data_IF_711561295064
#
_entry.id   IF_711561295064
#
_cell.length_a   1.000
_cell.length_b   1.000
_cell.length_c   1.000
_cell.angle_alpha   90.00
_cell.angle_beta   90.00
_cell.angle_gamma   90.00
#
_symmetry.space_group_name_H-M   'P 1'
#
loop_
_entity.id
_entity.type
_entity.pdbx_description
1 polymer ?
#
# COMPACT_ATOMS: atom_id res chain seq x y z
N UNK A 1 29.99 3.07 -2.35
CA UNK A 1 30.46 2.56 -0.65
C UNK A 1 29.73 1.43 -0.56
N UNK A 2 27.97 1.34 -0.34
CA UNK A 2 27.14 0.92 -0.01
C UNK A 2 26.75 -0.58 -1.00
N UNK A 3 27.35 0.05 -2.01
CA UNK A 3 27.01 -1.09 -3.42
C UNK A 3 28.02 -1.40 -3.72
N UNK A 4 29.36 -1.16 -3.75
CA UNK A 4 30.92 -1.66 -3.94
C UNK A 4 30.51 -2.31 -2.72
N UNK A 5 30.23 -2.77 -1.70
CA UNK A 5 30.45 -3.59 -0.24
C UNK A 5 29.37 -4.39 -1.00
N UNK A 6 27.88 -4.51 -1.53
CA UNK A 6 26.88 -5.24 -1.42
C UNK A 6 27.85 -6.26 -2.48
N UNK A 7 28.18 -5.82 -3.23
CA UNK A 7 28.75 -6.22 -4.50
C UNK A 7 30.25 -7.59 -4.23
N UNK A 8 30.89 -6.61 -3.63
CA UNK A 8 31.88 -7.41 -2.74
C UNK A 8 31.66 -8.92 -2.03
N UNK A 9 30.16 -8.45 -1.38
CA UNK A 9 29.84 -9.72 -0.31
C UNK A 9 29.42 -10.79 -1.29
N UNK A 10 28.99 -10.40 -2.69
CA UNK A 10 28.13 -10.75 -3.83
C UNK A 10 29.12 -11.84 -4.62
N UNK A 11 30.73 -11.23 -4.43
CA UNK A 11 31.66 -12.36 -5.60
C UNK A 11 32.04 -13.19 -4.12
N UNK A 12 32.12 -12.75 -2.72
CA UNK A 12 32.41 -13.90 -1.93
C UNK A 12 31.20 -14.99 -1.67
N UNK A 13 30.71 -15.50 -2.60
CA UNK A 13 29.13 -15.92 -2.56
C UNK A 13 29.52 -17.67 -1.76
N UNK A 14 30.53 -18.31 -1.62
CA UNK A 14 31.23 -19.54 -0.90
C UNK A 14 30.71 -18.97 0.73
N UNK A 15 31.19 -17.68 1.35
CA UNK A 15 30.34 -17.68 2.64
C UNK A 15 29.26 -17.02 2.98
N UNK A 16 28.29 -18.13 3.79
CA UNK A 16 27.16 -18.16 4.41
C UNK A 16 27.17 -16.69 5.20
N UNK A 17 27.82 -16.01 5.54
CA UNK A 17 28.04 -14.98 6.49
C UNK A 17 27.81 -13.55 5.49
N UNK A 18 28.86 -13.54 4.26
CA UNK A 18 28.71 -12.52 3.43
C UNK A 18 27.64 -12.25 2.85
N UNK A 19 26.90 -13.80 2.04
CA UNK A 19 25.64 -13.71 1.59
C UNK A 19 24.51 -13.10 2.44
N UNK A 20 24.72 -13.32 4.13
CA UNK A 20 23.23 -12.72 4.54
C UNK A 20 24.04 -11.73 4.81
N UNK A 21 25.05 -10.78 4.86
CA UNK A 21 25.54 -9.38 4.79
C UNK A 21 25.11 -8.79 3.68
N UNK A 22 24.86 -9.39 2.75
CA UNK A 22 24.43 -9.04 1.25
C UNK A 22 23.28 -8.52 1.27
N UNK A 23 22.30 -9.63 1.44
CA UNK A 23 20.73 -9.82 2.00
C UNK A 23 20.20 -8.67 2.76
N UNK A 24 20.95 -8.59 4.41
CA UNK A 24 20.33 -7.26 5.10
C UNK A 24 20.80 -6.06 4.33
N UNK A 25 22.09 -5.84 4.08
CA UNK A 25 21.97 -4.31 3.23
C UNK A 25 21.14 -3.76 1.68
N UNK A 26 20.56 -5.00 0.70
CA UNK A 26 20.14 -4.59 -0.09
C UNK A 26 18.41 -4.68 0.34
N UNK A 27 17.98 -5.45 1.30
CA UNK A 27 16.99 -5.12 1.67
C UNK A 27 16.59 -3.71 2.70
N UNK A 28 17.59 -3.50 3.58
CA UNK A 28 18.05 -2.21 4.29
C UNK A 28 17.66 -0.64 3.41
N UNK A 29 18.79 -0.92 2.35
CA UNK A 29 18.40 -0.15 0.93
C UNK A 29 17.21 0.24 0.63
N UNK A 30 16.44 -1.21 0.19
CA UNK A 30 15.61 -1.19 -0.71
C UNK A 30 14.26 -0.39 0.47
N UNK A 31 14.08 -0.65 1.61
CA UNK A 31 13.18 -0.23 2.86
C UNK A 31 13.49 1.28 2.59
N UNK A 32 14.72 1.81 2.16
CA UNK A 32 15.19 3.50 2.82
C UNK A 32 14.53 4.13 1.16
N UNK A 33 14.91 3.20 -0.37
CA UNK A 33 14.37 3.69 -1.14
C UNK A 33 13.25 3.75 -1.36
N UNK A 34 12.12 2.82 -1.49
CA UNK A 34 10.76 2.60 -1.64
C UNK A 34 10.04 2.77 -0.06
N UNK A 35 9.66 3.79 -0.18
CA UNK A 35 9.05 4.51 0.84
C UNK A 35 7.31 4.64 0.83
N UNK A 36 6.78 4.59 1.96
CA UNK A 36 5.01 4.81 1.52
C UNK A 36 4.56 5.90 0.71
N UNK A 37 3.93 5.87 -0.05
CA UNK A 37 3.04 6.55 -1.05
C UNK A 37 3.62 7.21 -2.16
N UNK A 38 5.52 6.41 -2.55
CA UNK A 38 5.68 6.58 -3.44
C UNK A 38 5.19 5.96 -5.22
N UNK A 39 5.02 7.00 -6.14
CA UNK A 39 4.90 6.28 -7.31
C UNK A 39 6.05 5.64 -7.78
N UNK A 40 5.09 4.31 -8.70
CA UNK A 40 6.01 3.62 -8.68
C UNK A 40 6.63 3.39 -10.23
N UNK A 41 6.62 4.69 -11.31
CA UNK A 41 7.45 4.91 -11.64
C UNK A 41 8.58 5.87 -11.48
N UNK A 42 8.62 6.48 -10.44
CA UNK A 42 9.39 7.05 -9.75
C UNK A 42 10.57 6.22 -9.05
N UNK A 43 9.77 4.81 -8.56
CA UNK A 43 10.76 3.59 -7.81
C UNK A 43 11.72 3.26 -9.13
N UNK A 44 10.94 3.15 -10.39
CA UNK A 44 11.59 2.40 -11.65
C UNK A 44 12.58 3.25 -12.40
N UNK A 45 12.84 5.27 -12.35
CA UNK A 45 13.70 5.58 -12.36
C UNK A 45 14.56 5.67 -11.66
N UNK A 46 14.79 5.13 -10.41
CA UNK A 46 15.54 5.42 -9.52
C UNK A 46 16.98 4.63 -10.39
N UNK A 47 18.11 5.30 -10.18
CA UNK A 47 19.29 4.20 -10.95
C UNK A 47 19.79 3.19 -9.70
N UNK A 48 19.85 3.69 -8.35
CA UNK A 48 20.21 3.16 -6.85
C UNK A 48 19.19 1.77 -7.21
N UNK A 49 17.45 2.18 -7.29
CA UNK A 49 16.97 1.22 -6.57
C UNK A 49 16.73 0.39 -7.58
N UNK A 50 17.01 0.41 -8.81
CA UNK A 50 17.23 -0.10 -10.17
C UNK A 50 18.55 -1.20 -10.02
N UNK A 51 19.86 -0.85 -9.67
CA UNK A 51 20.90 -1.58 -8.87
C UNK A 51 20.48 -2.56 -7.82
N UNK A 52 20.07 -1.95 -6.75
CA UNK A 52 19.49 -2.78 -5.83
C UNK A 52 18.28 -4.04 -6.13
N UNK A 53 17.68 -3.75 -6.87
CA UNK A 53 17.08 -4.97 -7.80
C UNK A 53 17.74 -5.56 -8.50
N UNK A 54 18.76 -5.20 -9.29
CA UNK A 54 19.39 -6.10 -10.12
C UNK A 54 20.30 -7.07 -8.77
N UNK A 55 20.99 -6.77 -7.95
CA UNK A 55 21.50 -7.37 -6.59
C UNK A 55 20.21 -8.52 -6.21
N UNK A 56 18.89 -7.93 -6.39
CA UNK A 56 18.19 -8.61 -5.40
C UNK A 56 18.00 -9.93 -6.19
N UNK A 57 17.68 -9.74 -7.60
CA UNK A 57 18.17 -10.77 -8.58
C UNK A 57 18.95 -11.85 -8.55
N UNK A 58 19.73 -11.66 -7.96
CA UNK A 58 21.09 -12.61 -7.58
C UNK A 58 20.64 -13.53 -6.59
N UNK A 59 19.75 -13.02 -5.36
CA UNK A 59 20.15 -13.76 -4.32
C UNK A 59 19.11 -15.35 -4.69
N UNK A 60 19.64 -15.82 -3.65
CA UNK A 60 19.03 -17.18 -4.05
C UNK A 60 17.81 -17.23 -2.42
N UNK A 61 16.76 -17.02 -3.10
CA UNK A 61 15.43 -17.15 -2.43
C UNK A 61 15.31 -17.99 -0.82
N UNK A 62 15.60 -19.13 -1.78
CA UNK A 62 15.54 -20.78 -0.73
C UNK A 62 16.58 -20.68 0.41
N UNK A 63 17.05 -19.95 0.65
CA UNK A 63 18.05 -19.50 1.73
C UNK A 63 17.73 -18.61 2.59
N UNK A 64 16.94 -18.25 2.22
CA UNK A 64 16.42 -16.96 3.12
C UNK A 64 15.30 -17.15 4.10
N UNK A 65 15.27 -16.57 4.88
CA UNK A 65 14.49 -16.56 6.26
C UNK A 65 12.72 -16.73 5.31
N UNK A 66 11.70 -16.56 5.58
CA UNK A 66 10.17 -16.72 4.78
C UNK A 66 9.78 -15.03 4.84
N UNK A 67 10.36 -14.56 5.51
CA UNK A 67 10.18 -12.71 5.74
C UNK A 67 10.79 -12.37 5.27
N UNK A 68 12.15 -12.44 4.96
CA UNK A 68 13.23 -11.61 4.10
C UNK A 68 12.58 -12.34 2.84
N UNK A 69 12.45 -13.38 2.52
CA UNK A 69 12.02 -13.60 1.22
C UNK A 69 10.50 -13.38 0.74
N UNK A 70 9.94 -12.64 1.35
CA UNK A 70 8.70 -12.73 1.07
C UNK A 70 7.96 -10.72 0.79
N UNK A 71 9.56 -9.94 1.78
CA UNK A 71 10.11 -8.34 1.66
C UNK A 71 10.53 -8.71 0.39
N UNK A 72 11.37 -9.48 -0.30
CA UNK A 72 11.96 -8.97 -1.17
C UNK A 72 11.17 -9.27 -2.44
N UNK A 73 10.34 -10.22 -2.52
CA UNK A 73 8.97 -10.85 -3.31
C UNK A 73 8.24 -9.25 -3.32
N UNK A 74 8.16 -8.88 -2.87
CA UNK A 74 7.16 -7.31 -2.23
C UNK A 74 7.87 -6.33 -3.22
N UNK A 75 9.31 -5.91 -3.00
CA UNK A 75 9.94 -4.87 -3.69
C UNK A 75 9.87 -5.30 -4.94
N UNK A 76 10.40 -6.54 -5.57
CA UNK A 76 10.10 -6.85 -7.04
C UNK A 76 8.79 -6.73 -7.39
N UNK A 77 7.62 -7.21 -7.07
CA UNK A 77 6.43 -6.90 -6.87
C UNK A 77 6.23 -5.72 -7.41
N UNK A 78 6.46 -4.55 -6.80
CA UNK A 78 6.31 -3.57 -6.62
C UNK A 78 6.95 -2.53 -8.13
N UNK A 79 8.43 -2.75 -8.20
CA UNK A 79 9.06 -2.71 -9.45
C UNK A 79 9.02 -3.08 -10.75
N UNK A 80 7.85 -4.35 -10.60
CA UNK A 80 7.61 -4.91 -11.92
C UNK A 80 5.59 -4.49 -11.80
N UNK A 81 5.41 -3.28 -11.14
CA UNK A 81 3.80 -2.62 -11.43
C UNK A 81 2.95 -4.30 -11.15
N UNK A 82 3.27 -5.24 -10.52
CA UNK A 82 2.33 -6.50 -10.21
C UNK A 82 1.20 -6.49 -9.44
N UNK A 83 0.13 -5.99 -9.33
CA UNK A 83 -0.87 -5.64 -8.95
C UNK A 83 -0.98 -6.82 -7.73
N UNK A 84 -1.77 -8.07 -8.52
CA UNK A 84 -2.12 -9.42 -8.13
C UNK A 84 -1.29 -10.15 -7.08
N UNK A 85 0.34 -9.93 -7.28
CA UNK A 85 1.08 -10.22 -6.33
C UNK A 85 1.04 -9.24 -4.87
N UNK A 86 0.82 -7.54 -5.16
CA UNK A 86 1.08 -7.41 -4.18
C UNK A 86 -0.28 -7.33 -3.40
N UNK A 87 -1.26 -7.43 -3.86
CA UNK A 87 -3.02 -8.00 -2.82
C UNK A 87 -2.37 -9.42 -2.10
N UNK A 88 -1.84 -10.64 -3.08
CA UNK A 88 -1.53 -11.51 -2.31
C UNK A 88 -0.54 -11.11 -0.97
N UNK A 89 0.52 -10.85 -1.36
CA UNK A 89 1.34 -10.43 -0.08
C UNK A 89 1.00 -9.85 0.88
N UNK A 90 0.45 -8.17 0.48
CA UNK A 90 -0.73 -7.78 1.55
C UNK A 90 -1.42 -8.84 2.58
N UNK A 91 -1.95 -9.72 1.79
CA UNK A 91 -2.89 -10.24 2.82
C UNK A 91 -2.03 -11.41 3.61
N UNK A 92 -0.83 -11.63 3.28
CA UNK A 92 0.47 -12.88 3.81
C UNK A 92 0.64 -11.64 4.74
N UNK A 93 1.24 -10.45 4.14
CA UNK A 93 1.86 -9.96 5.85
C UNK A 93 0.96 -9.47 7.25
N UNK A 94 -0.44 -9.61 6.61
CA UNK A 94 -0.93 -8.60 7.37
C UNK A 94 -1.75 -10.32 8.40
N UNK A 95 -1.76 -11.28 7.80
CA UNK A 95 -1.54 -12.61 8.37
C UNK A 95 -0.32 -12.85 9.24
N UNK A 96 0.76 -12.38 9.22
CA UNK A 96 1.66 -12.72 9.82
C UNK A 96 2.50 -11.70 10.45
N UNK A 97 0.98 -10.25 10.99
CA UNK A 97 1.46 -9.34 11.59
C UNK A 97 2.30 -8.17 11.22
N UNK A 98 3.07 -8.55 10.24
CA UNK A 98 3.92 -7.73 9.43
C UNK A 98 3.03 -6.14 8.74
N UNK A 99 2.60 -5.73 9.96
CA UNK A 99 1.90 -3.97 9.38
C UNK A 99 2.63 -3.40 8.24
N UNK A 100 3.54 -3.14 8.60
CA UNK A 100 4.38 -2.26 7.81
C UNK A 100 4.44 -2.77 6.31
N UNK A 101 4.76 -3.85 5.90
CA UNK A 101 5.18 -4.69 4.90
C UNK A 101 3.52 -4.43 4.21
N UNK A 102 2.39 -5.15 4.90
CA UNK A 102 1.19 -5.28 4.35
C UNK A 102 0.82 -3.75 3.98
N UNK A 103 1.42 -2.73 4.57
CA UNK A 103 0.50 -1.38 4.21
C UNK A 103 1.06 -0.95 3.19
N UNK A 104 2.40 -1.07 2.98
CA UNK A 104 3.29 -1.27 1.66
C UNK A 104 2.79 -1.49 0.61
N UNK A 105 2.53 -2.84 0.96
CA UNK A 105 1.87 -3.27 -0.09
C UNK A 105 0.36 -2.94 -0.92
N UNK A 106 -0.10 -3.06 0.00
CA UNK A 106 -1.77 -2.62 -0.19
C UNK A 106 -2.08 -1.02 -0.41
N UNK A 107 -0.85 -0.16 0.24
CA UNK A 107 -0.83 1.55 -0.69
C UNK A 107 -0.08 1.33 -1.90
N UNK A 108 0.39 0.53 -2.52
CA UNK A 108 0.67 0.12 -3.99
C UNK A 108 -0.31 -0.43 -4.88
N UNK A 109 -1.27 -1.39 -4.57
CA UNK A 109 -2.23 -2.00 -4.65
C UNK A 109 -3.39 -0.42 -4.99
N UNK A 110 -3.95 -0.54 -4.29
CA UNK A 110 -4.64 0.48 -4.07
C UNK A 110 -4.22 2.44 -4.77
N UNK A 111 -3.27 3.06 -4.68
CA UNK A 111 -2.67 3.58 -5.77
C UNK A 111 -2.66 3.99 -7.39
N UNK A 112 -3.68 2.74 -7.38
CA UNK A 112 -4.19 2.29 -8.56
C UNK A 112 -5.61 2.91 -8.99
N UNK A 113 -6.01 2.83 -10.02
CA UNK A 113 -7.41 3.11 -9.78
C UNK A 113 -8.50 2.30 -9.19
N UNK A 114 -9.31 2.64 -8.40
CA UNK A 114 -10.30 1.27 -8.00
C UNK A 114 -11.08 1.22 -8.76
N UNK A 115 -10.99 -0.20 -9.11
CA UNK A 115 -12.07 -0.39 -10.69
C UNK A 115 -12.89 -1.28 -10.31
N UNK A 116 -14.16 -0.45 -9.23
CA UNK A 116 -15.30 -1.71 -8.18
C UNK A 116 -16.22 -1.58 -9.07
N UNK A 117 -16.22 -0.86 -10.43
CA UNK A 117 -17.47 -0.28 -11.11
C UNK A 117 -18.05 -1.59 -11.91
N UNK A 118 -17.25 -2.18 -12.58
CA UNK A 118 -17.70 -3.67 -13.05
C UNK A 118 -17.67 -4.39 -12.53
N UNK A 119 -17.33 -4.72 -11.50
CA UNK A 119 -16.81 -5.87 -10.70
C UNK A 119 -17.84 -6.53 -10.41
N UNK A 120 -18.20 -8.09 -10.43
CA UNK A 120 -18.90 -8.88 -10.09
C UNK A 120 -19.51 -8.64 -8.28
N UNK A 121 -20.76 -9.17 -7.74
CA UNK A 121 -20.87 -8.97 -6.69
C UNK A 121 -19.92 -9.72 -5.78
N UNK A 122 -19.70 -10.89 -5.63
CA UNK A 122 -18.47 -11.47 -5.10
C UNK A 122 -17.23 -11.10 -5.14
N UNK A 123 -16.52 -10.40 -5.98
CA UNK A 123 -15.16 -10.15 -6.51
C UNK A 123 -15.36 -8.72 -5.56
N UNK A 124 -16.23 -7.39 -5.51
CA UNK A 124 -16.83 -6.23 -5.14
C UNK A 124 -16.69 -6.43 -3.30
N UNK A 125 -16.89 -8.00 -3.10
CA UNK A 125 -17.31 -7.76 -1.38
C UNK A 125 -15.35 -8.43 -0.96
N UNK A 126 -14.86 -9.09 -1.95
CA UNK A 126 -13.76 -9.47 -1.21
C UNK A 126 -12.89 -7.94 -1.73
N UNK A 127 -12.86 -6.95 -2.57
CA UNK A 127 -12.35 -5.88 -2.64
C UNK A 127 -12.66 -4.95 -1.38
N UNK A 128 -13.76 -4.85 -1.09
CA UNK A 128 -13.89 -4.19 -0.10
C UNK A 128 -13.15 -4.78 1.36
N UNK A 129 -12.95 -6.04 1.56
CA UNK A 129 -13.00 -6.70 2.11
C UNK A 129 -11.48 -6.16 2.90
N UNK A 130 -10.76 -6.20 1.32
CA UNK A 130 -9.50 -5.47 1.16
C UNK A 130 -8.85 -4.29 1.87
N UNK A 131 -10.08 -4.10 1.25
CA UNK A 131 -10.13 -2.24 1.55
C UNK A 131 -10.10 -1.36 2.74
N UNK A 132 -10.80 -2.53 3.45
CA UNK A 132 -11.25 -2.45 4.76
C UNK A 132 -9.78 -2.60 5.72
N UNK A 133 -8.82 -3.58 5.38
CA UNK A 133 -7.62 -4.14 6.43
C UNK A 133 -7.09 -2.52 6.06
N UNK A 134 -7.21 -2.33 4.45
CA UNK A 134 -6.04 -1.24 4.12
C UNK A 134 -6.03 -0.26 5.09
N UNK A 135 -8.02 0.57 5.00
CA UNK A 135 -7.97 1.74 6.03
C UNK A 135 -7.67 1.36 7.34
N UNK A 136 -8.21 0.17 8.31
CA UNK A 136 -7.90 0.15 9.57
C UNK A 136 -5.65 -0.14 9.68
N UNK A 137 -5.21 -0.69 8.82
CA UNK A 137 -3.61 -0.76 9.42
C UNK A 137 -3.27 1.06 9.07
N UNK A 138 -4.13 1.81 8.07
CA UNK A 138 -3.56 3.24 8.66
C UNK A 138 -3.98 3.88 9.32
N UNK A 139 -5.01 3.45 9.66
CA UNK A 139 -5.59 4.49 11.00
C UNK A 139 -5.14 3.68 12.72
N UNK A 140 -4.50 2.30 12.14
CA UNK A 140 -3.82 2.09 13.56
C UNK A 140 -2.63 2.38 13.27
N UNK A 141 -1.80 2.65 12.23
CA UNK A 141 -0.74 3.29 12.06
C UNK A 141 -0.78 5.10 12.52
N UNK A 142 -2.17 5.89 12.39
CA UNK A 142 -2.11 7.41 12.67
C UNK A 142 -2.78 7.25 13.95
N UNK A 143 -3.26 6.77 14.65
CA UNK A 143 -4.13 6.49 16.34
C UNK A 143 -3.63 5.58 17.11
N UNK A 144 -2.94 4.71 16.50
CA UNK A 144 -2.27 3.55 17.74
C UNK A 144 -0.92 3.30 18.03
N UNK A 145 -0.04 4.30 17.09
CA UNK A 145 1.26 4.53 16.90
C UNK A 145 2.31 5.67 17.29
N UNK A 146 2.97 5.78 17.84
CA UNK A 146 3.93 7.22 18.42
C UNK A 146 5.03 6.55 17.42
N UNK A 147 4.83 8.07 15.81
CA UNK A 147 5.80 7.61 14.98
C UNK A 147 7.64 8.05 15.27
N UNK A 148 7.21 8.81 16.35
CA UNK A 148 8.86 8.51 16.99
C UNK A 148 9.20 7.72 17.87
N UNK A 149 8.23 6.39 18.13
CA UNK A 149 9.23 5.69 18.70
C UNK A 149 9.13 4.19 18.25
N UNK A 150 8.05 4.45 16.92
CA UNK A 150 7.96 3.03 16.14
C UNK A 150 9.17 2.97 15.30
N UNK A 151 10.20 1.86 14.99
CA UNK A 151 11.08 1.99 13.84
C UNK A 151 10.56 1.44 12.73
N UNK A 152 9.11 0.63 12.89
CA UNK A 152 9.00 -0.06 11.71
C UNK A 152 8.03 0.98 11.01
N UNK A 153 7.55 1.75 11.51
CA UNK A 153 6.45 3.18 11.00
C UNK A 153 7.91 4.19 10.34
N UNK A 154 8.86 4.56 10.96
CA UNK A 154 9.89 5.09 10.96
C UNK A 154 10.64 5.16 9.45
N UNK A 155 11.11 3.36 9.39
CA UNK A 155 11.27 2.85 8.25
C UNK A 155 10.38 3.37 6.73
N UNK A 156 9.09 2.60 7.23
CA UNK A 156 8.21 3.00 6.37
C UNK A 156 7.98 3.75 5.46
N UNK A 157 8.27 5.08 6.62
CA UNK A 157 7.72 6.49 5.91
C UNK A 157 8.90 6.97 5.66
N UNK A 158 10.43 6.24 5.74
CA UNK A 158 11.64 6.77 5.32
C UNK A 158 12.44 8.48 6.37
N UNK A 159 11.64 8.00 7.29
CA UNK A 159 12.24 9.55 8.32
C UNK A 159 12.93 9.10 9.47
N UNK A 160 14.00 9.59 9.82
CA UNK A 160 14.97 9.10 10.46
C UNK A 160 15.29 9.89 11.92
N UNK A 161 15.95 9.37 13.16
CA UNK A 161 15.86 9.79 13.95
C UNK A 161 17.32 10.83 14.63
N UNK A 162 17.47 12.10 14.21
CA UNK A 162 18.81 12.49 14.73
C UNK A 162 19.12 12.40 16.05
N UNK A 163 20.52 13.07 16.36
CA UNK A 163 20.84 12.80 17.71
C UNK A 163 19.93 14.78 18.15
N UNK A 164 19.68 14.69 19.47
CA UNK A 164 19.11 15.56 20.34
C UNK A 164 17.33 15.42 20.05
N UNK A 165 16.63 14.06 19.64
CA UNK A 165 15.20 14.36 19.69
C UNK A 165 14.82 14.88 18.25
N UNK A 166 15.37 15.12 17.40
CA UNK A 166 14.98 15.74 16.13
C UNK A 166 14.81 14.76 15.31
N UNK A 167 14.33 14.85 14.12
CA UNK A 167 13.92 13.55 13.08
C UNK A 167 14.09 14.80 11.65
N UNK A 168 15.13 13.71 11.00
CA UNK A 168 15.37 13.81 9.58
C UNK A 168 13.89 13.19 8.53
N UNK A 169 13.63 14.15 7.95
CA UNK A 169 12.38 13.66 6.72
C UNK A 169 13.09 13.83 5.53
N UNK A 170 13.84 13.50 4.72
CA UNK A 170 14.08 13.23 3.46
C UNK A 170 13.12 13.71 2.51
N UNK A 171 13.71 14.76 1.52
CA UNK A 171 13.10 15.03 0.37
C UNK A 171 12.27 14.22 -0.78
N UNK A 172 12.86 12.76 -0.84
CA UNK A 172 12.43 11.77 -1.66
C UNK A 172 11.35 11.30 -1.26
N UNK A 173 10.79 11.17 0.01
CA UNK A 173 9.97 11.05 0.41
C UNK A 173 8.51 11.45 0.44
N UNK A 174 7.46 10.10 0.54
CA UNK A 174 6.14 11.13 0.16
C UNK A 174 5.62 11.89 1.45
N UNK A 175 5.87 11.35 2.63
CA UNK A 175 5.84 12.51 3.91
C UNK A 175 6.32 13.87 3.81
N UNK A 176 7.71 13.95 3.19
CA UNK A 176 7.81 15.86 2.94
C UNK A 176 7.15 16.30 1.86
N UNK A 177 6.72 15.32 0.36
CA UNK A 177 5.72 15.88 -0.73
C UNK A 177 4.42 16.13 0.02
N UNK A 178 3.81 15.18 0.69
CA UNK A 178 2.48 15.60 1.31
C UNK A 178 3.09 16.91 2.60
N UNK A 179 3.62 16.95 3.47
CA UNK A 179 4.00 18.00 4.52
C UNK A 179 4.34 19.49 3.58
N UNK A 180 4.63 19.18 2.05
CA UNK A 180 4.71 20.74 1.36
C UNK A 180 3.45 21.02 0.78
N UNK A 181 3.07 20.19 0.79
CA UNK A 181 1.66 20.18 -0.25
C UNK A 181 0.65 20.90 1.02
N UNK A 182 0.23 20.28 1.95
CA UNK A 182 0.06 20.94 3.29
C UNK A 182 0.07 22.24 3.68
N UNK A 183 1.96 22.68 4.05
CA UNK A 183 2.41 23.72 4.32
C UNK A 183 2.10 24.98 3.37
N UNK A 184 2.04 24.58 2.03
CA UNK A 184 2.32 25.80 0.89
C UNK A 184 1.15 25.81 -0.02
N UNK A 185 1.16 27.06 -0.20
CA UNK A 185 1.01 28.13 -1.27
C UNK A 185 2.40 28.74 -1.48
N UNK A 186 3.78 28.53 -0.61
CA UNK A 186 4.83 29.30 -0.68
C UNK A 186 6.20 28.99 -0.29
N UNK A 187 6.66 27.73 -0.58
CA UNK A 187 7.85 27.45 -0.06
C UNK A 187 8.54 26.00 -1.12
N UNK A 188 9.02 26.67 -2.19
CA UNK A 188 9.64 25.75 -2.51
C UNK A 188 11.13 25.67 -1.87
N UNK A 189 11.15 24.72 -1.21
CA UNK A 189 12.33 24.13 0.00
C UNK A 189 12.56 22.65 -0.92
N UNK A 190 14.08 22.47 -1.31
CA UNK A 190 14.42 21.52 -2.30
C UNK A 190 15.09 20.72 -1.04
N UNK A 191 15.29 21.06 0.15
CA UNK A 191 15.69 20.48 1.20
C UNK A 191 15.06 19.66 2.50
N UNK A 192 15.99 18.60 2.56
CA UNK A 192 15.32 17.82 4.01
C UNK A 192 14.37 18.55 4.59
N UNK A 193 13.92 18.34 5.48
CA UNK A 193 13.16 18.42 7.27
C UNK A 193 13.64 17.90 8.20
N UNK A 194 14.02 19.13 9.01
CA UNK A 194 14.37 18.46 10.30
C UNK A 194 13.48 18.82 11.24
N UNK A 195 12.24 18.42 11.97
CA UNK A 195 11.40 18.30 12.67
C UNK A 195 11.51 17.92 14.17
N UNK A 196 11.38 18.40 15.34
CA UNK A 196 11.33 18.03 16.35
C UNK A 196 10.05 17.03 16.35
N UNK A 197 10.22 16.06 17.69
CA UNK A 197 9.29 14.70 17.90
C UNK A 197 7.66 15.61 17.45
N UNK A 198 7.66 16.58 18.22
CA UNK A 198 5.69 17.24 18.24
C UNK A 198 5.55 18.00 17.25
N UNK A 199 6.54 18.17 15.97
CA UNK A 199 6.39 18.45 14.96
C UNK A 199 6.00 17.42 13.95
N UNK A 200 6.72 16.52 13.91
CA UNK A 200 6.88 15.05 13.32
C UNK A 200 5.52 14.52 13.57
N UNK A 201 5.21 13.93 14.93
CA UNK A 201 3.76 13.47 15.20
C UNK A 201 2.70 14.53 14.52
N UNK A 202 2.81 15.67 15.31
CA UNK A 202 1.48 16.62 13.91
C UNK A 202 1.62 16.45 12.64
N UNK A 203 2.90 16.77 12.35
CA UNK A 203 2.56 16.65 10.88
C UNK A 203 2.26 14.76 10.19
N UNK A 204 2.68 13.70 10.79
CA UNK A 204 2.49 12.58 10.37
C UNK A 204 1.08 12.27 10.28
N UNK A 205 0.12 12.82 11.82
CA UNK A 205 -1.35 12.53 12.25
C UNK A 205 -1.46 13.32 11.12
N UNK A 206 -1.73 14.48 10.04
CA UNK A 206 -2.22 15.73 9.33
C UNK A 206 -2.53 14.90 8.58
N UNK A 207 -0.98 14.84 7.61
CA UNK A 207 -0.74 14.31 6.41
C UNK A 207 -1.88 13.13 6.32
N UNK A 208 -1.47 12.39 6.91
CA UNK A 208 -2.43 10.34 6.91
C UNK A 208 -3.70 10.45 6.80
N UNK A 209 -4.48 11.34 7.93
CA UNK A 209 -5.62 11.61 7.90
C UNK A 209 -6.48 12.20 6.92
N UNK A 210 -5.54 13.48 6.23
CA UNK A 210 -5.86 13.58 5.17
C UNK A 210 -5.84 12.45 3.71
N UNK A 211 -4.78 11.70 3.60
CA UNK A 211 -4.77 10.90 2.63
C UNK A 211 -5.75 9.75 3.23
N UNK A 212 -6.00 9.04 4.21
CA UNK A 212 -7.34 8.13 4.68
C UNK A 212 -8.18 9.02 4.01
N UNK A 213 -8.71 10.20 4.26
CA UNK A 213 -9.76 10.82 3.58
C UNK A 213 -10.22 11.24 2.31
N UNK A 214 -8.99 11.28 1.64
CA UNK A 214 -8.95 11.19 -0.07
C UNK A 214 -9.04 9.44 -0.51
N UNK A 215 -8.53 8.84 0.12
CA UNK A 215 -8.68 7.41 -0.04
C UNK A 215 -9.92 6.97 -0.32
N UNK A 216 -10.83 6.86 1.13
CA UNK A 216 -12.08 6.75 1.38
C UNK A 216 -12.73 7.51 0.66
N UNK A 217 -13.16 8.97 0.48
CA UNK A 217 -13.52 9.33 -0.60
C UNK A 217 -13.49 8.90 -2.21
N UNK A 218 -12.52 8.24 -2.58
CA UNK A 218 -12.08 8.21 -4.09
C UNK A 218 -13.02 6.79 -4.12
N UNK A 219 -12.98 5.63 -3.25
CA UNK A 219 -13.93 4.29 -2.98
C UNK A 219 -15.02 4.44 -2.93
N UNK A 220 -15.43 5.69 -1.85
CA UNK A 220 -16.94 6.04 -2.15
C UNK A 220 -17.48 6.35 -3.34
N UNK A 221 -16.67 7.45 -3.54
CA UNK A 221 -17.15 7.77 -5.09
C UNK A 221 -17.47 6.57 -6.52
N UNK A 222 -16.77 5.75 -6.33
CA UNK A 222 -16.44 4.39 -7.27
C UNK A 222 -17.98 3.49 -7.05
N UNK A 223 -17.75 3.44 -5.49
CA UNK A 223 -18.88 2.42 -4.71
C UNK A 223 -20.47 3.07 -5.53
N UNK A 224 -20.38 4.25 -5.50
CA UNK A 224 -21.68 4.85 -6.07
C UNK A 224 -21.89 4.79 -7.23
N UNK A 225 -20.77 4.59 -8.04
CA UNK A 225 -21.12 4.08 -9.58
C UNK A 225 -21.13 2.44 -9.81
N UNK A 226 -20.76 1.89 -9.06
CA UNK A 226 -20.83 0.23 -9.26
C UNK A 226 -22.36 -0.21 -9.23
N UNK A 227 -22.18 -0.81 -10.17
CA UNK A 227 -23.56 -2.20 -10.78
C UNK A 227 -23.25 -2.80 -9.29
N UNK A 228 -22.27 -3.47 -8.36
CA UNK A 228 -22.77 -4.30 -7.39
C UNK A 228 -23.75 -3.56 -6.60
N UNK A 229 -23.57 -1.99 -6.50
CA UNK A 229 -24.45 -1.74 -5.72
C UNK A 229 -26.15 -1.77 -5.80
N UNK A 230 -26.25 -1.80 -7.17
CA UNK A 230 -27.20 -0.91 -7.91
C UNK A 230 -27.84 -2.05 -8.84
N UNK A 231 -29.11 -3.13 -8.17
CA UNK A 231 -29.55 -4.26 -9.35
C UNK A 231 -30.62 -3.92 -9.81
N UNK A 232 -31.00 -4.12 -11.37
CA UNK A 232 -31.71 -3.85 -12.04
C UNK A 232 -33.26 -4.78 -11.37
N UNK A 233 -33.91 -3.75 -11.10
CA UNK A 233 -34.87 -4.18 -10.48
C UNK A 233 -35.81 -4.44 -11.58
N UNK A 234 -36.00 -3.94 -12.91
CA UNK A 234 -37.31 -4.55 -13.51
C UNK A 234 -36.20 -5.76 -14.22
N UNK A 235 -35.21 -5.62 -14.37
CA UNK A 235 -34.65 -7.11 -14.90
C UNK A 235 -34.70 -8.22 -14.53
N UNK A 236 -34.62 -8.33 -12.95
CA UNK A 236 -34.57 -9.12 -11.70
C UNK A 236 -36.02 -9.41 -11.74
N UNK A 237 -37.28 -8.93 -12.11
CA UNK A 237 -38.55 -9.38 -11.62
C UNK A 237 -38.96 -9.85 -12.85
N UNK A 238 -38.67 -9.24 -14.40
CA UNK A 238 -39.62 -9.40 -15.44
C UNK A 238 -38.46 -10.13 -16.54
N UNK A 239 -37.42 -10.46 -15.92
CA UNK A 239 -35.90 -10.90 -16.70
C UNK A 239 -35.47 -10.24 -17.99
N UNK A 240 -36.15 -9.03 -18.57
CA UNK A 240 -35.87 -8.70 -19.55
C UNK A 240 -35.90 -6.65 -19.28
N UNK A 241 -34.70 -5.71 -19.83
CA UNK A 241 -34.42 -4.86 -19.77
C UNK A 241 -34.48 -4.03 -21.27
N UNK A 242 -35.41 -2.47 -21.26
CA UNK A 242 -35.37 -2.08 -22.83
C UNK A 242 -34.13 -1.17 -22.60
N UNK A 243 -33.26 -0.53 -21.28
CA UNK A 243 -32.25 0.42 -21.32
C UNK A 243 -31.40 -0.62 -21.49
N UNK A 244 -30.68 -0.02 -23.32
CA UNK A 244 -29.31 -0.46 -23.74
C UNK A 244 -28.40 0.13 -22.40
N UNK A 245 -27.35 -0.43 -22.15
CA UNK A 245 -26.24 -0.34 -21.53
C UNK A 245 -26.76 0.27 -20.11
N UNK A 246 -28.00 -0.46 -19.26
CA UNK A 246 -28.14 -0.39 -18.56
C UNK A 246 -27.31 -0.02 -17.14
N UNK A 247 -27.22 0.75 -16.62
CA UNK A 247 -26.14 1.36 -15.42
C UNK A 247 -26.57 0.49 -14.30
N UNK A 248 -27.25 -0.56 -14.20
CA UNK A 248 -27.75 -1.46 -13.06
C UNK A 248 -27.53 -2.70 -13.34
N UNK A 249 -26.94 -3.65 -12.40
CA UNK A 249 -26.50 -4.98 -12.61
C UNK A 249 -27.63 -5.76 -13.09
N UNK A 250 -27.86 -6.49 -14.24
CA UNK A 250 -28.51 -7.44 -15.39
C UNK A 250 -28.20 -8.66 -14.32
N UNK A 251 -29.11 -9.20 -12.93
CA UNK A 251 -29.29 -10.58 -12.81
C UNK A 251 -30.24 -11.47 -13.04
N UNK A 252 -29.78 -12.62 -13.30
CA UNK A 252 -30.89 -13.61 -13.81
C UNK A 252 -31.28 -13.71 -12.71
N UNK A 253 -33.03 -13.66 -12.56
CA UNK A 253 -33.78 -14.69 -11.54
C UNK A 253 -33.32 -15.66 -10.82
N UNK A 254 -32.90 -16.67 -11.66
CA UNK A 254 -32.78 -18.37 -11.26
C UNK A 254 -31.83 -17.68 -9.95
N UNK A 255 -30.61 -16.58 -9.66
CA UNK A 255 -29.40 -16.66 -8.80
C UNK A 255 -30.42 -15.54 -7.56
N UNK A 256 -31.01 -14.98 -7.73
CA UNK A 256 -31.87 -14.17 -6.81
C UNK A 256 -32.41 -15.01 -5.92
N UNK A 257 -31.50 -15.63 -4.55
CA UNK A 257 -31.90 -16.41 -3.40
C UNK A 257 -31.61 -15.57 -2.23
N UNK A 258 -31.47 -16.03 -1.18
CA UNK A 258 -30.95 -15.93 0.01
C UNK A 258 -29.65 -15.73 -0.05
N UNK A 259 -28.78 -16.74 -0.34
CA UNK A 259 -27.29 -15.69 -0.34
C UNK A 259 -26.95 -15.12 -1.34
N UNK A 260 -27.56 -14.92 -2.45
CA UNK A 260 -27.36 -13.62 -3.24
C UNK A 260 -27.84 -12.24 -2.35
N UNK A 261 -29.09 -12.45 -1.81
CA UNK A 261 -29.38 -11.31 -0.89
C UNK A 261 -28.40 -11.16 0.09
N UNK A 262 -27.66 -11.72 1.01
CA UNK A 262 -27.07 -11.53 1.77
C UNK A 262 -25.80 -11.28 1.61
N UNK A 263 -25.11 -11.75 0.50
CA UNK A 263 -24.07 -10.91 -0.33
C UNK A 263 -23.82 -9.82 -0.44
N UNK A 264 -25.56 -9.17 -0.83
CA UNK A 264 -25.37 -7.79 -0.92
C UNK A 264 -25.70 -6.73 0.21
N UNK A 265 -26.26 -7.83 1.34
CA UNK A 265 -26.09 -6.81 2.37
C UNK A 265 -25.15 -6.69 2.86
N UNK A 266 -24.69 -7.80 2.98
CA UNK A 266 -22.68 -7.68 3.63
C UNK A 266 -21.80 -6.09 2.77
N UNK A 267 -22.20 -6.13 1.41
CA UNK A 267 -21.48 -5.36 0.68
C UNK A 267 -21.64 -3.99 0.91
N UNK A 268 -23.31 -4.07 1.54
CA UNK A 268 -23.89 -2.20 2.09
C UNK A 268 -23.17 -2.19 3.41
N UNK A 269 -22.93 -3.34 4.35
CA UNK A 269 -22.38 -3.12 5.75
C UNK A 269 -21.08 -3.29 5.91
N UNK A 270 -20.44 -3.47 4.78
CA UNK A 270 -18.56 -3.60 4.31
C UNK A 270 -18.91 -1.75 4.28
N UNK A 271 -19.08 -1.26 3.51
CA UNK A 271 -18.85 0.06 3.03
C UNK A 271 -19.39 0.94 3.96
N UNK A 272 -20.61 0.77 5.03
CA UNK A 272 -20.51 1.74 6.46
C UNK A 272 -19.33 1.50 7.17
N UNK A 273 -18.75 0.33 7.34
CA UNK A 273 -17.86 0.23 8.21
C UNK A 273 -16.42 0.87 7.96
N UNK A 274 -16.36 0.67 6.72
CA UNK A 274 -15.26 1.43 6.01
C UNK A 274 -15.13 2.90 6.52
N UNK A 275 -16.22 3.66 6.89
CA UNK A 275 -16.51 5.14 7.41
C UNK A 275 -16.61 5.63 8.42
N UNK A 276 -16.46 4.38 9.45
CA UNK A 276 -16.40 4.22 11.24
C UNK A 276 -14.98 4.78 11.81
#
# INVERSE_FOLDING_TARGET
RREDAIELFLCEGESKDALRRAQECILEGLWHGISFGMDSHAIRSDPTLSRLMHFASRLDVTSMNQIKAAELSMFIAISQDQASRLRELGLEFHKMGHSSAALLCLDQYFSRAFQIQSMALIDAIEELDLFYIYVNLLSDTVYQTDPCKDIATATLFGFQQMADNKFLVPRNTWLHMAALELRLRSATSNSDFILSASELRSLFHCVLVDHIKQRIDTENNECARSKAFRPCLVFAVSGFCIQPDCPEAHVSPSVIDAGYYNMRIRLHLQQILIFQ
#
